data_IF_418802589630
#
_entry.id   IF_418802589630
#
_cell.length_a   1.000
_cell.length_b   1.000
_cell.length_c   1.000
_cell.angle_alpha   90.00
_cell.angle_beta   90.00
_cell.angle_gamma   90.00
#
_symmetry.space_group_name_H-M   'P 1'
#
loop_
_entity.id
_entity.type
_entity.pdbx_description
1 polymer ?
#
# COMPACT_ATOMS: atom_id res chain seq x y z
N UNK A 1 -34.11 -22.64 -0.82
CA UNK A 1 -32.53 -21.91 -1.09
C UNK A 1 -31.86 -21.33 -0.22
N UNK A 2 -31.36 -22.00 0.64
CA UNK A 2 -30.57 -22.17 2.40
C UNK A 2 -28.88 -22.38 1.83
N UNK A 3 -28.39 -21.06 1.36
CA UNK A 3 -26.91 -21.03 1.75
C UNK A 3 -26.37 -21.14 3.02
N UNK A 4 -25.88 -22.31 3.45
CA UNK A 4 -25.03 -23.21 4.57
C UNK A 4 -23.89 -22.17 4.29
N UNK A 5 -23.90 -21.28 5.22
CA UNK A 5 -22.84 -19.95 5.65
C UNK A 5 -22.03 -21.23 6.57
N UNK A 6 -21.18 -22.32 6.44
CA UNK A 6 -20.27 -22.90 7.09
C UNK A 6 -18.82 -22.12 7.54
N UNK A 7 -18.85 -21.90 8.90
CA UNK A 7 -18.06 -21.20 9.28
C UNK A 7 -16.67 -21.79 8.25
N UNK A 8 -15.79 -20.17 7.82
CA UNK A 8 -14.45 -20.03 7.05
C UNK A 8 -13.20 -20.85 8.02
N UNK A 9 -13.28 -21.52 8.77
CA UNK A 9 -12.51 -22.59 9.52
C UNK A 9 -12.63 -23.80 9.57
N UNK A 10 -13.98 -24.57 9.07
CA UNK A 10 -13.92 -25.53 9.12
C UNK A 10 -12.98 -25.76 7.57
N UNK A 11 -13.31 -24.86 6.55
CA UNK A 11 -12.14 -25.05 5.31
C UNK A 11 -11.01 -25.01 5.58
N UNK A 12 -10.58 -24.44 6.26
CA UNK A 12 -9.12 -24.21 6.81
C UNK A 12 -8.66 -25.22 7.08
N UNK A 13 -9.10 -26.09 8.06
CA UNK A 13 -9.02 -27.27 9.08
C UNK A 13 -8.96 -28.29 7.72
N UNK A 14 -9.91 -28.82 6.80
CA UNK A 14 -10.12 -29.64 6.04
C UNK A 14 -8.67 -29.25 5.04
N UNK A 15 -8.67 -28.47 4.87
CA UNK A 15 -7.16 -27.97 3.86
C UNK A 15 -5.89 -28.21 4.44
N UNK A 16 -5.85 -28.29 5.87
CA UNK A 16 -4.67 -28.43 6.75
C UNK A 16 -4.34 -29.89 7.12
N UNK A 17 -5.59 -30.55 7.03
CA UNK A 17 -5.46 -31.94 7.22
C UNK A 17 -5.05 -33.02 6.29
N UNK A 18 -5.53 -32.27 5.07
CA UNK A 18 -5.39 -32.90 3.78
C UNK A 18 -3.92 -32.07 3.33
N UNK A 19 -3.20 -31.51 3.86
CA UNK A 19 -1.84 -30.91 3.49
C UNK A 19 -0.81 -31.80 4.20
N UNK A 20 -1.39 -32.12 5.71
CA UNK A 20 -0.80 -33.16 6.42
C UNK A 20 -1.06 -34.42 6.03
N UNK A 21 -1.44 -35.33 5.65
CA UNK A 21 -1.55 -36.35 4.36
C UNK A 21 -1.02 -36.35 3.02
N UNK A 22 0.02 -35.19 2.49
CA UNK A 22 0.58 -35.22 1.57
C UNK A 22 2.20 -35.22 2.43
N UNK A 23 2.43 -34.46 3.67
CA UNK A 23 3.91 -34.50 3.87
C UNK A 23 4.07 -34.78 5.08
N UNK A 24 3.36 -35.45 6.28
CA UNK A 24 3.56 -36.40 6.83
C UNK A 24 3.10 -37.79 7.10
N UNK A 25 4.06 -38.50 6.34
CA UNK A 25 3.52 -40.07 6.61
C UNK A 25 4.29 -40.18 7.82
N UNK A 26 3.14 -40.90 8.85
CA UNK A 26 3.60 -41.21 10.06
C UNK A 26 4.79 -42.38 10.02
N UNK A 27 6.03 -42.07 10.67
CA UNK A 27 6.65 -42.64 11.00
C UNK A 27 5.64 -43.44 12.24
N UNK A 28 5.81 -44.57 12.29
CA UNK A 28 5.31 -45.40 13.54
C UNK A 28 4.69 -46.54 13.40
N UNK A 29 4.64 -47.44 12.02
CA UNK A 29 3.95 -48.38 12.36
C UNK A 29 4.31 -49.49 11.02
N UNK A 30 5.44 -50.23 11.22
CA UNK A 30 5.44 -51.18 10.63
C UNK A 30 4.86 -51.82 10.02
N UNK A 31 4.97 -52.27 9.02
CA UNK A 31 3.83 -52.62 7.72
C UNK A 31 4.44 -54.75 8.59
N UNK A 32 3.26 -54.94 9.20
CA UNK A 32 3.10 -56.57 9.14
C UNK A 32 3.31 -56.97 8.29
N UNK A 33 4.41 -57.82 7.50
CA UNK A 33 4.17 -58.66 6.41
C UNK A 33 3.37 -59.43 6.34
N UNK A 34 2.36 -58.82 5.62
CA UNK A 34 1.46 -60.08 4.80
C UNK A 34 2.24 -60.77 3.82
N UNK A 35 2.35 -61.81 4.36
CA UNK A 35 2.72 -63.23 3.28
C UNK A 35 3.04 -62.84 1.90
N UNK A 36 4.10 -62.57 1.29
CA UNK A 36 4.62 -62.84 0.12
C UNK A 36 4.03 -64.07 -0.22
N UNK A 37 2.51 -63.67 -0.89
CA UNK A 37 1.64 -64.19 -2.31
C UNK A 37 2.31 -62.77 -2.80
N UNK A 38 2.50 -61.59 -3.13
CA UNK A 38 2.90 -61.16 -4.52
C UNK A 38 2.77 -62.18 -5.59
N UNK A 39 1.59 -61.96 -6.22
CA UNK A 39 1.20 -62.75 -7.46
C UNK A 39 2.33 -62.56 -8.30
N UNK A 40 3.42 -63.47 -8.80
CA UNK A 40 3.93 -63.80 -9.34
C UNK A 40 3.04 -63.74 -11.11
N UNK A 41 1.99 -63.65 -10.74
CA UNK A 41 0.97 -63.79 -11.94
C UNK A 41 0.76 -61.88 -12.52
N UNK A 42 1.28 -61.08 -11.71
CA UNK A 42 1.10 -59.47 -11.90
C UNK A 42 2.02 -59.24 -13.54
N UNK A 43 1.11 -58.77 -14.22
CA UNK A 43 1.28 -58.08 -15.30
C UNK A 43 2.45 -56.78 -15.38
N UNK A 44 2.37 -56.09 -14.20
CA UNK A 44 2.72 -54.68 -13.84
C UNK A 44 3.69 -54.68 -12.72
N UNK A 45 4.08 -55.97 -12.55
CA UNK A 45 5.40 -55.88 -11.26
C UNK A 45 6.70 -55.40 -12.11
N UNK A 46 7.43 -55.13 -11.70
CA UNK A 46 9.01 -54.62 -11.96
C UNK A 46 9.76 -55.82 -12.42
N UNK A 47 9.80 -57.04 -12.08
CA UNK A 47 10.32 -57.99 -12.40
C UNK A 47 9.79 -59.10 -12.98
N UNK A 48 8.64 -58.27 -13.88
CA UNK A 48 7.51 -59.22 -14.62
C UNK A 48 8.63 -60.37 -15.36
N UNK A 49 8.14 -61.72 -15.48
CA UNK A 49 8.72 -62.75 -16.63
C UNK A 49 7.83 -62.96 -17.64
N UNK A 50 7.77 -62.41 -19.14
CA UNK A 50 6.59 -63.13 -20.10
C UNK A 50 6.94 -64.98 -20.00
N UNK A 51 7.63 -65.59 -19.56
CA UNK A 51 8.02 -67.15 -20.23
C UNK A 51 7.30 -67.61 -19.20
N UNK A 52 7.67 -67.12 -18.01
CA UNK A 52 6.69 -67.96 -16.62
C UNK A 52 5.21 -67.82 -16.80
N UNK A 53 5.03 -66.24 -16.96
CA UNK A 53 3.45 -65.64 -16.53
C UNK A 53 2.65 -67.17 -18.37
N UNK A 54 3.26 -66.71 -19.07
CA UNK A 54 2.36 -67.60 -20.34
C UNK A 54 2.61 -68.96 -20.25
N UNK A 55 3.20 -69.45 -19.09
CA UNK A 55 3.27 -71.03 -19.10
C UNK A 55 2.15 -71.25 -18.39
N UNK A 56 2.32 -70.04 -17.17
CA UNK A 56 0.95 -70.53 -15.60
C UNK A 56 -0.27 -70.33 -16.46
N UNK A 57 -0.70 -69.22 -17.62
CA UNK A 57 -1.49 -69.50 -18.12
C UNK A 57 -2.02 -70.25 -18.98
N UNK A 58 -1.37 -70.77 -19.88
CA UNK A 58 -1.63 -71.99 -20.41
C UNK A 58 -1.90 -73.08 -19.73
N UNK A 59 -1.36 -73.60 -18.54
CA UNK A 59 -1.78 -74.33 -17.87
C UNK A 59 -3.12 -74.28 -16.80
N UNK A 60 -3.23 -72.83 -16.86
CA UNK A 60 -4.66 -72.76 -15.80
C UNK A 60 -5.90 -72.33 -16.63
N UNK A 61 -5.69 -71.75 -17.76
CA UNK A 61 -6.95 -71.49 -18.59
C UNK A 61 -7.19 -72.43 -19.75
N UNK A 62 -8.13 -72.56 -20.09
CA UNK A 62 -8.95 -73.05 -21.25
C UNK A 62 -8.97 -72.26 -22.35
N UNK A 63 -8.94 -72.60 -23.73
CA UNK A 63 -8.47 -71.96 -25.12
C UNK A 63 -9.66 -70.84 -25.08
N UNK A 64 -10.72 -70.68 -24.82
CA UNK A 64 -11.72 -69.65 -24.54
C UNK A 64 -11.48 -68.49 -23.47
N UNK A 65 -11.14 -68.91 -22.67
CA UNK A 65 -10.44 -67.82 -21.66
C UNK A 65 -9.01 -67.36 -21.96
N UNK A 66 -8.40 -68.38 -22.89
CA UNK A 66 -7.06 -67.57 -23.93
C UNK A 66 -7.34 -66.58 -24.71
N UNK A 67 -8.82 -66.80 -25.27
CA UNK A 67 -9.24 -66.08 -26.18
C UNK A 67 -9.48 -64.43 -26.15
N UNK A 68 -10.38 -65.01 -25.37
CA UNK A 68 -11.15 -63.62 -24.54
C UNK A 68 -10.15 -62.53 -23.77
N UNK A 69 -8.57 -63.31 -23.01
CA UNK A 69 -7.36 -62.41 -22.94
C UNK A 69 -6.73 -62.12 -24.06
N UNK A 70 -6.02 -62.86 -25.20
CA UNK A 70 -5.99 -61.99 -26.31
C UNK A 70 -6.76 -60.78 -26.78
N UNK A 71 -8.53 -60.80 -26.54
CA UNK A 71 -8.69 -59.58 -27.39
C UNK A 71 -9.16 -59.04 -26.08
N UNK A 72 -8.83 -58.82 -25.11
CA UNK A 72 -8.79 -57.83 -23.73
C UNK A 72 -7.72 -57.17 -23.75
N UNK A 73 -6.24 -57.75 -24.05
CA UNK A 73 -5.04 -57.03 -23.99
C UNK A 73 -4.67 -56.63 -25.36
N UNK A 74 -5.44 -56.98 -26.37
CA UNK A 74 -5.24 -56.04 -27.72
C UNK A 74 -6.22 -54.69 -27.32
N UNK A 75 -7.19 -54.73 -26.58
CA UNK A 75 -7.79 -53.68 -27.02
C UNK A 75 -7.13 -52.70 -25.65
N UNK A 76 -6.66 -53.29 -24.28
CA UNK A 76 -5.92 -52.86 -23.10
C UNK A 76 -4.78 -51.81 -24.14
N UNK A 77 -4.05 -52.54 -24.95
CA UNK A 77 -2.78 -52.01 -25.64
C UNK A 77 -3.06 -50.82 -26.58
N UNK A 78 -3.93 -50.62 -27.26
CA UNK A 78 -4.60 -49.85 -27.93
C UNK A 78 -5.24 -48.16 -27.10
N UNK A 79 -5.89 -48.85 -25.98
CA UNK A 79 -6.75 -47.53 -25.07
C UNK A 79 -5.37 -47.13 -24.66
N UNK A 80 -3.74 -47.84 -24.01
CA UNK A 80 -2.76 -47.88 -23.39
C UNK A 80 -2.17 -46.71 -25.15
N UNK A 81 -2.00 -46.85 -25.93
CA UNK A 81 -1.52 -45.67 -26.90
C UNK A 81 -2.12 -44.81 -26.97
N UNK A 82 -3.97 -44.97 -26.93
CA UNK A 82 -4.26 -43.43 -26.69
C UNK A 82 -3.83 -42.67 -25.41
N UNK A 83 -4.16 -43.34 -24.10
CA UNK A 83 -3.97 -42.37 -23.21
C UNK A 83 -2.46 -41.74 -23.40
N UNK A 84 -1.57 -42.21 -23.92
CA UNK A 84 -0.12 -41.95 -24.26
C UNK A 84 0.06 -40.87 -25.25
N UNK A 85 -0.69 -40.61 -26.31
CA UNK A 85 -1.06 -39.67 -27.20
C UNK A 85 -1.57 -38.16 -26.75
N UNK A 86 -3.04 -38.93 -25.72
CA UNK A 86 -3.39 -37.82 -25.10
C UNK A 86 -2.54 -37.15 -23.88
N UNK A 87 -1.01 -37.66 -23.12
CA UNK A 87 -0.87 -37.29 -21.87
C UNK A 87 0.34 -36.38 -23.18
N UNK A 88 0.45 -37.01 -23.92
CA UNK A 88 1.65 -35.70 -24.73
C UNK A 88 1.12 -34.84 -25.13
N UNK A 89 -0.22 -34.78 -25.94
CA UNK A 89 -0.88 -33.54 -25.95
C UNK A 89 -1.06 -32.69 -25.08
N UNK A 90 -1.81 -32.98 -23.93
CA UNK A 90 -1.73 -32.32 -22.90
C UNK A 90 -0.64 -31.65 -22.31
N UNK A 91 0.68 -32.03 -22.27
CA UNK A 91 1.36 -31.90 -21.86
C UNK A 91 2.37 -30.92 -22.40
N UNK A 92 2.13 -31.09 -24.17
CA UNK A 92 2.51 -29.79 -24.93
C UNK A 92 1.97 -28.33 -25.01
N UNK A 93 -0.17 -28.70 -24.99
CA UNK A 93 -0.37 -27.60 -24.40
C UNK A 93 -0.39 -26.77 -23.44
N UNK A 94 0.34 -27.76 -22.36
CA UNK A 94 0.87 -26.58 -21.07
C UNK A 94 1.92 -26.20 -20.82
N UNK A 95 2.82 -26.53 -22.09
CA UNK A 95 4.02 -25.89 -22.64
C UNK A 95 4.18 -24.27 -23.26
N UNK A 96 2.94 -25.08 -24.39
CA UNK A 96 2.83 -23.70 -25.17
C UNK A 96 2.29 -22.74 -23.88
N UNK A 97 1.21 -23.59 -23.63
CA UNK A 97 0.53 -22.29 -22.72
C UNK A 97 1.21 -21.69 -21.54
N UNK A 98 1.95 -22.58 -21.10
CA UNK A 98 3.51 -21.66 -20.20
C UNK A 98 3.94 -20.71 -20.46
N UNK A 99 4.55 -21.18 -22.43
CA UNK A 99 5.32 -20.22 -22.87
C UNK A 99 4.75 -18.89 -23.28
N UNK A 100 3.21 -18.61 -23.70
CA UNK A 100 2.68 -17.66 -23.96
C UNK A 100 2.60 -16.72 -23.13
N UNK A 101 2.25 -17.35 -21.54
CA UNK A 101 2.26 -16.81 -20.09
C UNK A 101 3.87 -15.84 -20.20
N UNK A 102 4.73 -16.19 -20.51
CA UNK A 102 6.00 -15.59 -19.96
C UNK A 102 6.38 -14.57 -20.99
N UNK A 103 5.81 -14.88 -22.77
CA UNK A 103 5.38 -14.18 -23.37
C UNK A 103 4.71 -12.86 -23.22
N UNK A 104 3.38 -12.79 -22.80
CA UNK A 104 2.37 -12.09 -21.89
C UNK A 104 2.86 -11.43 -20.61
N UNK A 105 3.53 -11.71 -19.61
CA UNK A 105 4.50 -11.43 -18.54
C UNK A 105 5.62 -10.39 -18.82
N UNK A 106 6.36 -11.09 -20.04
CA UNK A 106 7.72 -10.42 -20.76
C UNK A 106 7.06 -8.80 -21.09
N UNK A 107 5.61 -8.83 -22.12
CA UNK A 107 5.18 -7.15 -22.50
C UNK A 107 4.67 -6.47 -21.43
N UNK A 108 3.87 -7.21 -20.95
CA UNK A 108 3.49 -6.22 -19.09
C UNK A 108 4.24 -5.46 -18.68
N UNK A 109 5.75 -6.24 -18.70
CA UNK A 109 6.30 -5.82 -17.75
C UNK A 109 7.48 -4.98 -18.40
N UNK A 110 7.57 -4.93 -19.66
CA UNK A 110 8.57 -3.75 -20.35
C UNK A 110 7.47 -2.48 -20.79
N UNK A 111 6.19 -2.41 -20.44
CA UNK A 111 5.55 -1.45 -20.79
C UNK A 111 5.19 -1.09 -19.43
N UNK A 112 5.19 -1.76 -18.40
CA UNK A 112 5.16 -0.81 -17.65
C UNK A 112 6.27 -0.14 -16.71
N UNK A 113 7.75 -0.02 -16.79
CA UNK A 113 8.66 0.48 -16.72
C UNK A 113 8.65 1.61 -17.40
N UNK A 114 7.90 1.89 -18.46
CA UNK A 114 8.00 2.88 -19.22
C UNK A 114 7.01 3.67 -18.82
N UNK A 115 5.86 3.16 -18.12
CA UNK A 115 4.67 4.10 -17.80
C UNK A 115 4.93 4.63 -15.92
N UNK A 116 5.34 3.71 -15.24
CA UNK A 116 6.64 3.93 -14.09
C UNK A 116 7.44 5.74 -14.08
N UNK A 117 8.60 5.09 -15.07
CA UNK A 117 9.04 6.72 -15.34
C UNK A 117 7.93 7.78 -15.62
N UNK A 118 7.16 7.89 -16.55
CA UNK A 118 6.44 8.85 -16.82
C UNK A 118 5.62 9.05 -15.55
N UNK A 119 4.94 8.14 -14.58
CA UNK A 119 4.88 8.68 -13.92
C UNK A 119 5.48 9.75 -12.47
N UNK A 120 6.93 8.83 -13.03
CA UNK A 120 7.44 9.50 -11.89
C UNK A 120 8.18 11.65 -12.19
N UNK A 121 7.75 11.38 -13.65
CA UNK A 121 7.90 12.65 -14.12
C UNK A 121 7.29 13.30 -13.80
N UNK A 122 5.82 12.80 -14.11
CA UNK A 122 4.54 13.53 -13.68
C UNK A 122 4.87 14.35 -12.04
N UNK A 123 4.56 13.07 -11.16
CA UNK A 123 5.05 13.65 -9.86
C UNK A 123 5.90 14.48 -9.82
N UNK A 124 7.45 14.67 -9.66
CA UNK A 124 8.40 15.54 -10.11
C UNK A 124 7.73 17.09 -10.41
N UNK A 125 7.27 17.42 -11.75
CA UNK A 125 6.69 18.28 -12.63
C UNK A 125 5.46 18.85 -11.68
N UNK A 126 4.47 17.90 -10.72
CA UNK A 126 3.60 18.43 -9.89
C UNK A 126 4.37 19.13 -8.75
N UNK A 127 5.36 18.12 -8.13
CA UNK A 127 5.72 18.83 -6.66
C UNK A 127 6.80 19.98 -7.40
N UNK A 128 7.56 20.26 -8.09
CA UNK A 128 8.34 21.61 -8.40
C UNK A 128 7.00 22.73 -8.89
N UNK A 129 5.78 22.35 -9.54
CA UNK A 129 4.69 23.72 -9.32
C UNK A 129 4.47 23.27 -8.09
N UNK A 130 3.92 22.63 -7.48
CA UNK A 130 3.42 23.14 -6.20
C UNK A 130 4.31 23.75 -5.04
N UNK A 131 5.79 23.59 -5.26
CA UNK A 131 6.74 23.98 -4.42
C UNK A 131 6.61 25.91 -5.26
N UNK A 132 6.35 25.90 -6.64
CA UNK A 132 6.47 27.23 -7.01
C UNK A 132 5.34 28.10 -6.26
N UNK A 133 4.35 27.15 -6.69
CA UNK A 133 3.10 28.10 -5.69
C UNK A 133 2.66 28.38 -4.33
N UNK A 134 3.68 27.39 -3.78
CA UNK A 134 3.77 27.77 -2.30
C UNK A 134 4.49 28.63 -1.82
N UNK A 135 5.94 29.21 -2.56
CA UNK A 135 6.70 29.97 -2.86
C UNK A 135 6.30 31.38 -2.79
N UNK A 136 5.44 31.22 -3.87
CA UNK A 136 4.90 32.58 -4.29
C UNK A 136 3.73 33.26 -3.47
N UNK A 137 2.71 32.25 -2.97
CA UNK A 137 2.09 32.34 -1.68
C UNK A 137 2.10 33.08 -0.22
N UNK A 138 3.57 32.01 0.12
CA UNK A 138 4.48 32.73 1.14
C UNK A 138 4.27 33.94 0.96
N UNK A 139 5.65 34.19 0.05
CA UNK A 139 5.86 36.23 -0.34
C UNK A 139 4.75 36.62 -0.16
N UNK A 140 3.08 36.29 -0.73
CA UNK A 140 2.16 37.66 -0.94
C UNK A 140 1.27 37.18 0.67
N UNK A 141 1.53 36.51 1.16
CA UNK A 141 1.35 36.24 3.18
C UNK A 141 2.02 37.56 3.75
N UNK A 142 3.26 36.92 3.71
CA UNK A 142 4.20 37.77 4.38
C UNK A 142 3.96 39.52 4.19
N UNK A 143 3.53 39.72 2.63
CA UNK A 143 3.58 41.22 2.59
C UNK A 143 1.87 41.77 2.66
N UNK A 144 0.90 41.19 3.25
CA UNK A 144 -0.25 41.14 3.19
C UNK A 144 -0.08 40.92 5.20
N UNK A 145 0.15 40.09 5.37
CA UNK A 145 0.89 40.63 7.01
C UNK A 145 1.34 41.94 7.97
N UNK A 146 2.50 42.12 6.80
CA UNK A 146 3.15 43.70 6.71
C UNK A 146 1.99 44.51 6.22
N UNK A 147 1.15 44.40 5.58
CA UNK A 147 -0.27 45.51 5.77
C UNK A 147 -1.09 45.78 6.32
N UNK A 148 -1.21 44.21 7.09
CA UNK A 148 -2.59 44.62 8.07
C UNK A 148 -2.15 44.40 9.64
N UNK A 149 -0.34 44.70 9.86
CA UNK A 149 0.32 45.34 11.54
C UNK A 149 0.17 46.56 10.85
N UNK A 150 0.70 47.31 9.68
CA UNK A 150 0.72 48.47 9.41
C UNK A 150 -0.66 49.42 9.61
N UNK A 151 -2.28 48.32 8.66
CA UNK A 151 -3.17 49.27 9.15
C UNK A 151 -3.62 49.16 10.52
N UNK A 152 -3.23 48.11 11.67
CA UNK A 152 -3.59 48.18 12.32
C UNK A 152 -3.20 48.95 13.05
N UNK A 153 -1.48 49.28 13.10
CA UNK A 153 -1.27 50.67 13.94
C UNK A 153 -1.74 51.83 13.23
N UNK A 154 -2.26 52.61 12.01
CA UNK A 154 -3.07 53.17 11.68
C UNK A 154 -4.38 53.61 12.29
N UNK A 155 -4.86 52.34 12.39
CA UNK A 155 -6.32 52.42 13.25
C UNK A 155 -6.05 52.47 14.91
N UNK A 156 -4.95 52.47 15.25
CA UNK A 156 -4.68 52.65 16.52
C UNK A 156 -4.36 54.07 16.95
N UNK A 157 -3.68 54.45 15.83
CA UNK A 157 -3.26 55.85 15.78
C UNK A 157 -4.27 57.13 15.31
N UNK A 158 -5.40 56.74 14.77
CA UNK A 158 -6.53 56.84 14.11
C UNK A 158 -7.60 57.43 15.51
N UNK A 159 -7.53 56.59 16.05
CA UNK A 159 -8.48 56.26 17.37
C UNK A 159 -8.10 57.03 18.47
N UNK A 160 -6.75 57.67 18.44
CA UNK A 160 -6.23 58.27 19.55
C UNK A 160 -6.13 59.72 18.99
N UNK A 161 -5.76 59.74 17.57
CA UNK A 161 -6.28 61.32 17.17
C UNK A 161 -7.79 62.20 16.93
N UNK A 162 -8.98 61.09 17.09
CA UNK A 162 -9.96 61.12 17.14
C UNK A 162 -10.64 61.39 18.70
N UNK A 163 -9.91 60.68 19.88
CA UNK A 163 -10.04 60.41 20.98
C UNK A 163 -10.67 62.07 21.73
N UNK A 164 -9.84 63.08 21.63
CA UNK A 164 -10.05 64.54 22.19
C UNK A 164 -11.05 65.23 21.56
N UNK A 165 -11.55 65.58 20.48
CA UNK A 165 -12.74 65.77 19.88
C UNK A 165 -14.21 64.93 20.23
N UNK A 166 -13.90 63.83 20.33
CA UNK A 166 -14.90 62.83 21.29
C UNK A 166 -15.26 62.96 22.70
N UNK A 167 -13.89 63.01 22.90
CA UNK A 167 -14.37 63.51 24.52
C UNK A 167 -14.77 64.73 24.83
N UNK A 168 -14.13 65.91 24.09
CA UNK A 168 -14.66 67.23 24.29
C UNK A 168 -16.20 66.91 23.47
N UNK A 169 -17.18 66.33 23.08
CA UNK A 169 -18.24 66.35 22.41
C UNK A 169 -19.01 66.17 23.84
N UNK A 170 -18.47 65.00 24.65
CA UNK A 170 -19.06 64.24 25.38
C UNK A 170 -19.08 65.01 26.41
N UNK A 171 -18.15 66.20 26.98
CA UNK A 171 -18.67 66.97 28.18
C UNK A 171 -19.19 68.06 27.65
N UNK A 172 -19.45 68.35 26.33
CA UNK A 172 -20.17 69.32 25.90
C UNK A 172 -21.85 68.81 26.10
N UNK A 173 -22.06 67.56 25.48
CA UNK A 173 -23.80 67.11 26.22
C UNK A 173 -23.64 66.35 27.50
N UNK A 174 -23.13 66.43 28.38
CA UNK A 174 -23.15 66.13 29.60
C UNK A 174 -23.17 64.37 29.64
N UNK A 175 -22.86 63.71 28.64
CA UNK A 175 -22.38 61.98 28.88
C UNK A 175 -21.26 61.61 29.59
N UNK A 176 -21.01 61.92 30.46
CA UNK A 176 -19.82 61.37 31.39
C UNK A 176 -19.70 60.19 31.35
N UNK A 177 -20.59 58.96 31.42
CA UNK A 177 -20.85 57.74 31.12
C UNK A 177 -19.60 57.26 30.11
N UNK A 178 -20.32 58.00 29.20
CA UNK A 178 -19.81 57.77 27.38
C UNK A 178 -18.24 58.03 27.67
N UNK A 179 -17.72 59.01 27.77
CA UNK A 179 -16.50 59.83 28.13
C UNK A 179 -15.63 58.62 28.47
N UNK A 180 -15.95 58.49 29.97
CA UNK A 180 -15.15 57.54 31.23
C UNK A 180 -15.01 56.59 29.51
N UNK A 181 -15.72 55.40 29.64
CA UNK A 181 -15.64 54.01 28.57
C UNK A 181 -14.65 54.60 27.38
N UNK A 182 -15.12 55.71 26.81
CA UNK A 182 -13.89 55.90 25.15
C UNK A 182 -12.65 56.05 25.97
N UNK A 183 -12.61 57.09 27.18
CA UNK A 183 -11.03 56.62 27.52
C UNK A 183 -10.89 55.47 28.31
N UNK A 184 -11.41 54.62 28.97
CA UNK A 184 -10.78 53.54 29.44
C UNK A 184 -10.64 52.59 28.26
N UNK A 185 -11.49 52.81 26.98
CA UNK A 185 -10.86 51.79 26.30
C UNK A 185 -9.79 52.23 25.04
N UNK A 186 -9.12 53.21 25.59
CA UNK A 186 -7.91 54.29 24.80
C UNK A 186 -6.74 53.96 25.82
N UNK A 187 -6.84 53.57 26.98
CA UNK A 187 -6.08 53.59 28.23
C UNK A 187 -4.52 52.28 27.52
N UNK A 188 -5.49 51.23 27.15
CA UNK A 188 -4.12 50.17 26.59
C UNK A 188 -3.21 50.39 25.41
N UNK A 189 -4.14 51.37 24.52
CA UNK A 189 -3.13 51.97 24.05
C UNK A 189 -2.21 53.00 23.76
N UNK A 190 -2.75 53.59 24.81
CA UNK A 190 -1.56 54.98 25.51
C UNK A 190 -0.43 54.20 26.20
N UNK A 191 -0.68 52.81 27.08
CA UNK A 191 0.19 52.09 27.51
C UNK A 191 1.29 51.43 26.33
N UNK A 192 0.99 51.39 25.67
CA UNK A 192 1.60 50.61 24.31
C UNK A 192 2.62 51.54 23.58
N UNK A 193 1.59 52.75 23.46
CA UNK A 193 2.61 53.55 22.55
C UNK A 193 3.47 54.43 23.70
N UNK A 194 3.29 54.72 25.13
CA UNK A 194 3.97 55.00 25.60
C UNK A 194 5.17 54.11 25.99
N UNK A 195 4.87 52.54 26.13
CA UNK A 195 5.67 51.58 26.31
C UNK A 195 7.27 51.95 25.03
N UNK A 196 6.60 51.65 24.02
CA UNK A 196 6.96 51.88 23.06
C UNK A 196 8.04 53.29 22.48
N UNK A 197 7.84 54.26 22.93
CA UNK A 197 8.46 55.54 22.75
C UNK A 197 9.51 55.27 23.97
N UNK A 198 9.54 55.43 25.20
CA UNK A 198 10.58 54.88 25.89
C UNK A 198 11.87 53.65 25.93
N UNK A 199 10.78 52.68 24.88
CA UNK A 199 11.83 51.59 24.27
C UNK A 199 12.81 52.28 23.44
N UNK A 200 12.15 52.92 22.49
CA UNK A 200 12.83 53.78 21.08
C UNK A 200 13.74 54.77 22.24
N UNK A 201 13.43 55.58 22.50
CA UNK A 201 14.40 56.69 23.83
C UNK A 201 15.96 55.85 24.27
N UNK A 202 15.33 54.41 24.94
CA UNK A 202 16.83 53.47 25.58
C UNK A 202 17.61 53.16 24.25
N UNK A 203 16.88 52.50 23.46
CA UNK A 203 17.85 52.11 22.22
C UNK A 203 18.71 53.61 21.50
N UNK A 204 17.82 54.44 21.03
CA UNK A 204 19.02 55.70 20.43
C UNK A 204 20.01 56.11 21.33
N UNK A 205 19.73 56.24 22.96
CA UNK A 205 20.13 56.76 23.79
C UNK A 205 21.85 55.64 24.04
N UNK A 206 21.42 54.40 23.90
CA UNK A 206 22.16 53.55 23.59
C UNK A 206 23.16 53.60 22.66
N UNK A 207 22.71 53.77 21.05
CA UNK A 207 23.60 53.56 19.94
C UNK A 207 24.35 55.03 20.21
N UNK A 208 23.51 56.22 20.42
CA UNK A 208 24.32 57.42 20.47
C UNK A 208 25.79 57.21 21.59
N UNK A 209 25.52 56.21 22.77
CA UNK A 209 26.47 56.52 23.53
C UNK A 209 27.34 55.32 22.90
N UNK A 210 27.03 54.02 22.49
CA UNK A 210 28.15 53.09 21.59
C UNK A 210 28.71 54.28 20.58
N UNK A 211 28.28 54.97 19.85
CA UNK A 211 29.14 56.31 18.64
C UNK A 211 30.19 56.67 19.12
N UNK A 212 29.34 57.75 20.47
CA UNK A 212 30.37 59.09 20.78
C UNK A 212 31.56 57.67 21.86
N UNK A 213 31.23 56.59 22.68
CA UNK A 213 32.34 56.08 22.30
C UNK A 213 33.72 55.48 22.12
N UNK A 214 33.11 55.17 20.28
CA UNK A 214 33.68 55.02 19.49
C UNK A 214 34.77 56.38 18.53
N UNK A 215 34.03 57.52 19.12
CA UNK A 215 34.67 58.72 18.57
C UNK A 215 35.86 59.43 19.50
N UNK A 216 35.90 58.78 21.02
CA UNK A 216 36.85 59.24 21.85
C UNK A 216 37.91 58.45 22.16
N UNK A 217 37.86 57.32 21.28
CA UNK A 217 38.97 56.43 21.12
C UNK A 217 40.20 56.43 20.42
#
# INVERSE_FOLDING_TARGET
MATDDIPLDDKAKRMRDLLSSFYYPYHGSSPKAHSNYENLDSINSASFDPEHYMNLLVQKSNLEELLRKHVEMAAEIKNLDTDLQMLVYENYNKFISATDAIKWMKSNIVGMEANMEQLLDKIMSVQSRSDRVNTSLFEKREHIEKLHRTRNLLRKVQFIYDLPARLAKCIKSEAYADAVKFYIGAMPIFKTIAFLTRHMEIHLSRTVKEHLKMQLL
#
